data_IF_687118695044
#
_entry.id   IF_687118695044
#
_cell.length_a   1.000
_cell.length_b   1.000
_cell.length_c   1.000
_cell.angle_alpha   90.00
_cell.angle_beta   90.00
_cell.angle_gamma   90.00
#
_symmetry.space_group_name_H-M   'P 1'
#
loop_
_entity.id
_entity.type
_entity.pdbx_description
1 polymer ?
#
# COMPACT_ATOMS: atom_id res chain seq x y z
N UNK A 1 -36.86 -20.06 2.01
CA UNK A 1 -37.53 -19.23 3.42
C UNK A 1 -37.05 -17.78 2.76
N UNK A 2 -38.47 -17.18 2.68
CA UNK A 2 -38.58 -15.66 2.15
C UNK A 2 -39.35 -15.44 3.73
N UNK A 3 -38.54 -14.00 4.38
CA UNK A 3 -39.22 -13.58 5.84
C UNK A 3 -39.14 -12.18 5.52
N UNK A 4 -40.13 -11.05 6.03
CA UNK A 4 -39.89 -9.98 6.03
C UNK A 4 -40.39 -9.82 7.47
N UNK A 5 -39.60 -8.91 8.40
CA UNK A 5 -39.34 -8.66 9.86
C UNK A 5 -37.93 -9.36 10.44
N UNK A 6 -38.21 -9.92 11.77
CA UNK A 6 -37.55 -10.60 13.01
C UNK A 6 -37.17 -11.64 12.77
N UNK A 7 -35.87 -12.08 12.66
CA UNK A 7 -35.55 -13.69 13.31
C UNK A 7 -34.70 -13.44 14.14
N UNK A 8 -34.75 -14.04 15.34
CA UNK A 8 -34.25 -14.12 16.50
C UNK A 8 -32.91 -14.66 16.46
N UNK A 9 -33.51 -16.38 16.11
CA UNK A 9 -32.59 -17.09 15.77
C UNK A 9 -32.83 -17.77 14.94
N UNK A 10 -31.69 -18.40 14.25
CA UNK A 10 -32.00 -19.45 13.25
C UNK A 10 -30.65 -20.72 13.08
N UNK A 11 -30.64 -21.79 13.54
CA UNK A 11 -29.47 -22.69 13.40
C UNK A 11 -28.59 -22.72 11.59
N UNK A 12 -29.58 -23.19 11.16
CA UNK A 12 -29.31 -23.69 9.89
C UNK A 12 -30.09 -23.33 8.37
N UNK A 13 -29.60 -23.03 7.52
CA UNK A 13 -30.45 -22.89 6.43
C UNK A 13 -29.85 -23.12 5.04
N UNK A 14 -30.10 -24.50 4.43
CA UNK A 14 -29.19 -24.79 3.66
C UNK A 14 -29.25 -24.16 2.13
N UNK A 15 -30.35 -23.92 1.59
CA UNK A 15 -30.59 -23.70 0.45
C UNK A 15 -30.90 -22.46 0.22
N UNK A 16 -31.89 -21.44 0.44
CA UNK A 16 -31.77 -20.12 -0.20
C UNK A 16 -32.46 -19.47 1.05
N UNK A 17 -32.33 -18.57 1.35
CA UNK A 17 -32.76 -17.36 2.46
C UNK A 17 -32.87 -16.39 1.51
N UNK A 18 -33.91 -15.38 1.86
CA UNK A 18 -34.38 -14.08 1.42
C UNK A 18 -34.80 -13.33 2.36
N UNK A 19 -34.65 -12.08 2.78
CA UNK A 19 -34.78 -11.68 4.27
C UNK A 19 -34.99 -9.87 3.95
N UNK A 20 -35.90 -9.11 4.46
CA UNK A 20 -36.01 -7.88 4.44
C UNK A 20 -36.02 -7.69 6.08
N UNK A 21 -35.45 -7.17 6.57
CA UNK A 21 -35.39 -6.73 7.99
C UNK A 21 -34.24 -6.90 9.01
N UNK A 22 -34.59 -7.70 10.63
CA UNK A 22 -33.56 -8.21 10.89
C UNK A 22 -33.09 -9.30 11.68
N UNK A 23 -31.85 -9.82 11.28
CA UNK A 23 -31.22 -11.01 11.84
C UNK A 23 -30.86 -10.41 13.09
N UNK A 24 -30.82 -11.72 14.55
CA UNK A 24 -30.46 -11.24 15.29
C UNK A 24 -28.93 -12.17 15.46
N UNK A 25 -29.01 -13.57 15.32
CA UNK A 25 -28.56 -14.70 15.16
C UNK A 25 -28.45 -15.98 13.81
N UNK A 26 -27.70 -15.54 12.96
CA UNK A 26 -27.63 -16.85 12.28
C UNK A 26 -26.20 -17.91 12.04
N UNK A 27 -26.35 -19.09 12.42
CA UNK A 27 -25.64 -19.98 12.60
C UNK A 27 -24.31 -20.08 11.51
N UNK A 28 -25.26 -20.83 10.10
CA UNK A 28 -24.67 -21.56 9.03
C UNK A 28 -25.83 -21.33 8.10
N UNK A 29 -25.46 -20.82 6.67
CA UNK A 29 -26.35 -20.38 5.64
C UNK A 29 -24.92 -21.57 4.70
N UNK A 30 -25.24 -22.45 4.09
CA UNK A 30 -24.88 -23.77 3.13
C UNK A 30 -24.62 -23.02 1.67
N UNK A 31 -25.28 -22.72 0.85
CA UNK A 31 -25.76 -21.87 0.00
C UNK A 31 -26.40 -20.60 -0.87
N UNK A 32 -27.14 -20.03 -0.70
CA UNK A 32 -27.45 -18.60 -0.67
C UNK A 32 -28.19 -18.03 0.28
N UNK A 33 -27.64 -16.61 0.97
CA UNK A 33 -28.31 -15.54 1.51
C UNK A 33 -28.51 -14.53 0.90
N UNK A 34 -29.68 -13.85 0.44
CA UNK A 34 -30.14 -11.97 0.18
C UNK A 34 -30.40 -11.97 1.79
N UNK A 35 -29.88 -10.70 1.97
CA UNK A 35 -30.53 -9.52 2.76
C UNK A 35 -30.61 -7.92 2.40
N UNK A 36 -31.86 -7.55 2.96
CA UNK A 36 -31.54 -6.32 2.89
C UNK A 36 -32.10 -5.65 4.71
N UNK A 37 -30.66 -5.35 5.00
CA UNK A 37 -31.29 -4.33 6.66
C UNK A 37 -30.00 -5.36 7.86
N UNK A 38 -30.58 -5.64 8.26
CA UNK A 38 -29.85 -5.65 9.92
C UNK A 38 -28.86 -7.67 10.48
N UNK A 39 -27.93 -7.63 9.96
CA UNK A 39 -27.27 -9.21 10.57
C UNK A 39 -26.55 -8.90 11.81
N UNK A 40 -26.74 -9.38 12.95
CA UNK A 40 -26.21 -8.89 13.89
C UNK A 40 -25.35 -9.70 14.44
N UNK A 41 -25.33 -11.25 14.20
CA UNK A 41 -24.16 -12.20 14.28
C UNK A 41 -24.60 -13.13 13.17
N UNK A 42 -23.82 -13.68 12.03
CA UNK A 42 -23.51 -14.53 11.53
C UNK A 42 -22.39 -15.65 11.42
N UNK A 43 -22.01 -16.82 12.09
CA UNK A 43 -21.25 -17.67 12.07
C UNK A 43 -20.21 -17.85 10.74
N UNK A 44 -21.42 -18.42 9.97
CA UNK A 44 -20.57 -19.26 8.51
C UNK A 44 -21.79 -18.99 7.59
N UNK A 45 -20.98 -18.54 6.58
CA UNK A 45 -21.39 -18.76 5.08
C UNK A 45 -20.50 -19.51 4.33
N UNK A 46 -20.97 -20.48 4.00
CA UNK A 46 -20.04 -21.24 2.71
C UNK A 46 -20.23 -20.96 2.15
N UNK A 47 -21.36 -20.17 0.52
CA UNK A 47 -21.34 -20.09 -0.64
C UNK A 47 -21.29 -18.81 -0.59
N UNK A 48 -22.63 -17.81 -1.01
CA UNK A 48 -23.13 -16.92 -1.47
C UNK A 48 -23.56 -16.24 -0.48
N UNK A 49 -22.83 -15.27 -0.26
CA UNK A 49 -24.03 -13.93 0.57
C UNK A 49 -24.04 -12.45 0.24
N UNK A 50 -25.15 -11.83 0.13
CA UNK A 50 -25.53 -10.93 -0.46
C UNK A 50 -26.32 -9.64 0.65
N UNK A 51 -25.53 -8.35 1.03
CA UNK A 51 -26.07 -8.09 1.78
C UNK A 51 -26.26 -6.28 1.32
N UNK A 52 -27.73 -5.94 1.80
CA UNK A 52 -27.49 -4.73 1.13
C UNK A 52 -27.84 -4.29 2.88
N UNK A 53 -27.11 -3.23 3.71
CA UNK A 53 -27.26 -2.98 5.42
C UNK A 53 -25.82 -3.19 6.50
N UNK A 54 -26.24 -3.78 7.16
CA UNK A 54 -24.91 -3.45 8.40
C UNK A 54 -25.46 -4.77 8.80
N UNK A 55 -23.73 -5.44 9.01
CA UNK A 55 -23.16 -6.89 9.70
C UNK A 55 -23.01 -6.21 10.53
N UNK A 56 -23.05 -6.49 11.44
CA UNK A 56 -22.26 -6.45 12.98
C UNK A 56 -21.05 -7.54 13.41
N UNK A 57 -21.33 -8.42 13.20
CA UNK A 57 -20.46 -9.57 13.01
C UNK A 57 -20.74 -10.81 12.48
N UNK A 58 -19.62 -10.87 11.69
CA UNK A 58 -19.52 -12.04 10.57
C UNK A 58 -18.01 -12.84 10.97
N UNK A 59 -18.17 -14.11 11.36
CA UNK A 59 -17.02 -14.62 11.64
C UNK A 59 -16.10 -15.07 10.26
N UNK A 60 -17.23 -16.37 9.46
CA UNK A 60 -16.52 -16.62 8.37
C UNK A 60 -17.17 -17.13 7.01
N UNK A 61 -16.80 -16.41 6.19
CA UNK A 61 -17.40 -16.60 4.47
C UNK A 61 -16.24 -17.47 3.89
N UNK A 62 -17.01 -18.35 3.36
CA UNK A 62 -15.80 -19.35 2.40
C UNK A 62 -15.57 -19.08 1.17
N UNK A 63 -16.73 -18.43 0.30
CA UNK A 63 -16.83 -18.53 -0.92
C UNK A 63 -16.63 -16.54 -1.64
N UNK A 64 -17.94 -16.36 -1.66
CA UNK A 64 -18.34 -15.36 -2.20
C UNK A 64 -19.32 -14.17 -1.34
N UNK A 65 -18.78 -13.01 -0.71
CA UNK A 65 -19.07 -12.39 -0.34
C UNK A 65 -19.89 -10.60 -0.63
N UNK A 66 -20.74 -10.35 -1.26
CA UNK A 66 -21.13 -8.80 -1.62
C UNK A 66 -21.95 -8.01 -0.51
N UNK A 67 -21.18 -6.95 -0.24
CA UNK A 67 -22.22 -6.32 1.14
C UNK A 67 -21.92 -4.91 0.43
N UNK A 68 -23.18 -4.28 0.29
CA UNK A 68 -23.07 -2.76 0.13
C UNK A 68 -23.79 -2.39 1.29
N UNK A 69 -23.10 -1.66 2.64
CA UNK A 69 -23.31 -0.98 3.37
C UNK A 69 -21.95 -1.25 4.83
N UNK A 70 -22.44 -1.23 5.82
CA UNK A 70 -21.26 -1.38 7.04
C UNK A 70 -20.80 -2.56 7.28
N UNK A 71 -19.63 -3.44 7.54
CA UNK A 71 -19.20 -4.33 8.04
C UNK A 71 -18.69 -4.55 9.22
N UNK A 72 -19.35 -4.16 10.73
CA UNK A 72 -18.42 -3.96 11.87
C UNK A 72 -17.27 -4.99 11.79
N UNK A 73 -17.32 -6.18 12.43
CA UNK A 73 -16.35 -7.40 12.61
C UNK A 73 -16.51 -8.03 11.30
N UNK A 74 -15.57 -8.76 10.89
CA UNK A 74 -15.23 -9.90 10.42
C UNK A 74 -13.62 -10.44 10.42
N UNK A 75 -14.02 -11.68 10.60
CA UNK A 75 -12.76 -12.14 10.86
C UNK A 75 -12.31 -12.86 9.86
N UNK A 76 -12.75 -13.38 8.98
CA UNK A 76 -12.15 -14.38 7.76
C UNK A 76 -13.04 -14.52 6.46
N UNK A 77 -12.24 -14.54 5.37
CA UNK A 77 -12.78 -14.80 4.18
C UNK A 77 -11.61 -15.03 3.35
N UNK A 78 -12.29 -16.32 2.94
CA UNK A 78 -10.56 -17.20 2.50
C UNK A 78 -11.06 -17.10 0.91
N UNK A 79 -12.18 -16.80 -0.25
CA UNK A 79 -12.15 -17.35 -1.53
C UNK A 79 -12.56 -15.21 -2.32
N UNK A 80 -13.71 -14.85 -2.05
CA UNK A 80 -13.66 -13.54 -2.54
C UNK A 80 -14.70 -12.30 -2.15
N UNK A 81 -14.16 -11.25 -1.74
CA UNK A 81 -15.05 -9.98 -0.74
C UNK A 81 -15.17 -9.11 -1.56
N UNK A 82 -16.58 -8.33 -1.98
CA UNK A 82 -16.47 -6.99 -2.58
C UNK A 82 -18.02 -6.52 -1.62
N UNK A 83 -17.05 -4.96 -1.41
CA UNK A 83 -17.12 -4.17 -0.65
C UNK A 83 -16.99 -2.87 -1.27
N UNK A 84 -18.83 -2.43 -0.71
CA UNK A 84 -18.78 -0.94 -1.28
C UNK A 84 -19.33 -0.35 0.65
N UNK A 85 -18.70 0.37 1.27
CA UNK A 85 -18.78 0.57 2.30
C UNK A 85 -17.63 1.12 3.16
N UNK A 86 -18.04 0.65 4.31
CA UNK A 86 -17.11 0.45 5.61
C UNK A 86 -16.88 -0.98 6.49
N UNK A 87 -15.87 -1.44 6.80
CA UNK A 87 -14.88 -2.24 7.36
C UNK A 87 -14.49 -2.24 8.51
N UNK A 88 -14.81 -2.70 9.28
CA UNK A 88 -14.75 -1.85 11.14
C UNK A 88 -14.43 -2.92 12.47
N UNK A 89 -13.34 -4.19 12.20
CA UNK A 89 -12.00 -4.38 11.54
C UNK A 89 -12.39 -5.80 10.20
N UNK A 90 -10.93 -6.00 9.84
CA UNK A 90 -11.05 -7.03 9.00
C UNK A 90 -9.67 -8.45 9.70
N UNK A 91 -9.70 -9.49 9.66
CA UNK A 91 -8.35 -9.72 10.33
C UNK A 91 -8.18 -10.84 9.31
N UNK A 92 -8.34 -11.46 8.46
CA UNK A 92 -8.06 -12.03 7.22
C UNK A 92 -8.62 -12.30 5.99
N UNK A 93 -7.86 -11.69 4.70
CA UNK A 93 -8.16 -11.77 3.29
C UNK A 93 -7.81 -13.04 2.62
N UNK A 94 -7.92 -14.27 2.38
CA UNK A 94 -6.85 -15.04 1.58
C UNK A 94 -6.93 -15.12 0.46
N UNK A 95 -7.80 -14.75 -0.72
CA UNK A 95 -7.61 -14.98 -1.90
C UNK A 95 -7.86 -13.58 -2.73
N UNK A 96 -9.08 -13.09 -2.52
CA UNK A 96 -9.18 -11.80 -3.23
C UNK A 96 -10.19 -10.75 -2.65
N UNK A 97 -9.81 -9.55 -2.27
CA UNK A 97 -10.49 -8.40 -1.93
C UNK A 97 -10.44 -7.15 -2.94
N UNK A 98 -12.13 -6.73 -3.53
CA UNK A 98 -12.29 -5.98 -3.32
C UNK A 98 -13.00 -4.83 -2.98
N UNK A 99 -12.62 -3.54 -2.65
CA UNK A 99 -13.59 -2.34 -1.56
C UNK A 99 -13.39 -1.34 -2.36
N UNK A 100 -14.56 -0.68 -2.08
CA UNK A 100 -14.16 0.98 -1.94
C UNK A 100 -15.00 1.37 -0.93
N UNK A 101 -14.81 2.30 -0.59
CA UNK A 101 -14.68 3.22 1.19
C UNK A 101 -13.56 3.24 2.27
N UNK A 102 -13.94 2.45 2.85
CA UNK A 102 -12.81 2.72 4.01
C UNK A 102 -12.95 0.95 4.73
N UNK A 103 -11.59 1.14 4.86
CA UNK A 103 -11.17 0.30 5.84
C UNK A 103 -10.53 0.29 7.13
N UNK A 104 -11.21 0.30 8.18
CA UNK A 104 -10.25 0.55 9.02
C UNK A 104 -9.50 0.01 10.09
N UNK A 105 -9.32 -1.02 9.94
CA UNK A 105 -7.91 -2.21 10.23
C UNK A 105 -8.14 -3.37 9.38
N UNK A 106 -7.08 -3.54 8.83
CA UNK A 106 -6.62 -5.09 7.72
C UNK A 106 -5.10 -5.50 8.76
N UNK A 107 -5.67 -6.67 9.32
CA UNK A 107 -4.25 -7.18 9.53
C UNK A 107 -3.90 -8.28 8.37
N UNK A 108 -4.43 -8.87 7.52
CA UNK A 108 -3.69 -10.24 6.35
C UNK A 108 -4.21 -9.84 5.00
N UNK A 109 -3.96 -10.28 4.18
CA UNK A 109 -4.12 -9.86 2.65
C UNK A 109 -3.05 -11.24 2.17
N UNK A 110 -3.36 -12.35 1.60
CA UNK A 110 -2.16 -13.08 1.25
C UNK A 110 -1.94 -13.18 -0.60
N UNK A 111 -3.34 -12.64 -0.99
CA UNK A 111 -3.46 -12.87 -2.57
C UNK A 111 -3.66 -11.62 -3.56
N UNK A 112 -4.28 -11.16 -3.29
CA UNK A 112 -4.73 -9.99 -4.01
C UNK A 112 -5.75 -8.99 -3.31
N UNK A 113 -5.30 -7.48 -3.38
CA UNK A 113 -6.02 -6.67 -2.52
C UNK A 113 -6.17 -5.68 -3.87
N UNK A 114 -7.46 -4.85 -4.18
CA UNK A 114 -7.63 -4.17 -4.93
C UNK A 114 -8.87 -2.96 -4.06
N UNK A 115 -8.17 -2.19 -3.72
CA UNK A 115 -9.39 -0.93 -2.94
C UNK A 115 -9.14 0.50 -3.61
N UNK A 116 -10.34 0.97 -3.29
CA UNK A 116 -10.79 2.42 -3.50
C UNK A 116 -11.01 3.40 -2.61
N UNK A 117 -10.27 4.11 -2.04
CA UNK A 117 -10.22 5.02 -0.88
C UNK A 117 -9.52 5.13 0.37
N UNK A 118 -9.87 4.46 1.59
CA UNK A 118 -8.93 4.68 2.87
C UNK A 118 -8.73 3.39 3.14
N UNK A 119 -7.42 3.10 3.40
CA UNK A 119 -6.95 2.05 4.51
C UNK A 119 -6.22 2.80 6.28
N UNK A 120 -6.86 2.41 7.21
CA UNK A 120 -6.49 3.09 8.24
C UNK A 120 -6.33 1.19 9.37
N UNK A 121 -4.97 1.04 9.55
CA UNK A 121 -3.69 0.17 9.25
C UNK A 121 -4.21 -0.71 8.46
N UNK A 122 -2.60 -1.70 7.95
CA UNK A 122 -2.68 -2.47 7.16
C UNK A 122 -1.39 -2.76 7.66
N UNK A 123 -1.97 -4.20 8.05
CA UNK A 123 -0.32 -4.74 8.88
C UNK A 123 0.45 -5.63 7.80
N UNK A 124 -0.04 -6.41 7.04
CA UNK A 124 0.45 -7.31 5.95
C UNK A 124 -0.53 -7.63 4.74
N UNK A 125 0.19 -7.11 3.37
CA UNK A 125 0.29 -7.80 2.29
C UNK A 125 0.86 -8.43 1.39
N UNK A 126 0.62 -9.79 1.10
CA UNK A 126 1.89 -10.83 0.56
C UNK A 126 2.25 -10.81 -0.72
N UNK A 127 1.45 -10.18 -1.83
CA UNK A 127 1.52 -10.67 -2.91
C UNK A 127 1.46 -9.60 -3.96
N UNK A 128 0.16 -8.85 -3.65
CA UNK A 128 -1.09 -7.84 -5.05
C UNK A 128 -1.50 -7.17 -4.10
N UNK A 129 -1.09 -5.62 -4.30
CA UNK A 129 -1.51 -4.56 -3.34
C UNK A 129 -1.98 -3.39 -4.85
N UNK A 130 -2.93 -3.53 -5.16
CA UNK A 130 -3.23 -2.04 -6.12
C UNK A 130 -4.25 -1.15 -5.06
N UNK A 131 -3.59 0.16 -5.20
CA UNK A 131 -4.67 1.39 -3.97
C UNK A 131 -4.68 2.51 -4.67
N UNK A 132 -5.59 2.78 -4.50
CA UNK A 132 -5.60 4.30 -4.89
C UNK A 132 -6.75 4.93 -4.04
N UNK A 133 -6.04 6.14 -3.25
CA UNK A 133 -6.41 6.62 -2.33
C UNK A 133 -5.40 7.05 -1.12
N UNK A 134 -5.64 6.49 0.32
CA UNK A 134 -4.42 6.93 1.24
C UNK A 134 -4.25 6.03 1.91
N UNK A 135 -3.21 5.06 2.89
CA UNK A 135 -3.26 4.22 3.09
C UNK A 135 -2.59 4.88 4.31
N UNK A 136 -2.70 4.63 5.85
CA UNK A 136 -2.36 5.12 7.16
C UNK A 136 -2.32 3.91 8.00
N UNK A 137 -1.24 3.34 9.24
CA UNK A 137 -0.08 2.74 8.08
C UNK A 137 0.03 1.72 7.24
N UNK A 138 1.06 1.15 6.72
CA UNK A 138 1.15 0.51 6.12
C UNK A 138 2.59 0.02 6.62
N UNK A 139 2.69 -1.38 7.57
CA UNK A 139 4.04 -2.25 7.58
C UNK A 139 4.74 -2.95 6.77
N UNK A 140 4.36 -4.21 6.17
CA UNK A 140 4.48 -4.75 5.26
C UNK A 140 4.08 -5.10 3.94
N UNK A 141 4.66 -5.11 2.82
CA UNK A 141 4.60 -5.60 1.56
C UNK A 141 5.46 -6.72 0.89
N UNK A 142 4.62 -7.69 0.67
CA UNK A 142 5.98 -8.57 0.18
C UNK A 142 5.24 -8.70 -1.58
N UNK A 143 6.07 -8.60 -2.54
CA UNK A 143 6.25 -8.98 -3.95
C UNK A 143 5.70 -8.17 -4.70
N UNK A 144 4.06 -7.17 -4.42
CA UNK A 144 3.89 -6.03 -5.56
C UNK A 144 3.36 -5.19 -4.71
N UNK A 145 3.67 -4.21 -5.47
CA UNK A 145 2.44 -2.91 -5.00
C UNK A 145 2.95 -2.10 -5.81
N UNK A 146 1.50 -1.45 -6.10
CA UNK A 146 0.83 -0.05 -7.09
C UNK A 146 0.03 0.79 -6.24
N UNK A 147 0.27 1.79 -6.42
CA UNK A 147 -0.72 2.87 -5.29
C UNK A 147 -0.60 4.29 -6.22
N UNK A 148 -1.72 4.87 -6.18
CA UNK A 148 -1.95 5.70 -6.86
C UNK A 148 -2.45 6.64 -5.57
N UNK A 149 -1.71 7.43 -4.88
CA UNK A 149 -2.25 8.48 -3.71
C UNK A 149 -0.80 8.17 -2.49
N UNK A 150 -1.30 8.39 -1.40
CA UNK A 150 -0.92 8.88 -0.15
C UNK A 150 -0.27 7.94 0.66
N UNK A 151 0.52 7.29 0.86
CA UNK A 151 1.49 6.66 1.79
C UNK A 151 2.02 7.20 2.98
N UNK A 152 1.18 7.08 4.50
CA UNK A 152 1.84 7.31 5.67
C UNK A 152 2.01 6.33 6.82
N UNK A 153 2.84 5.86 7.36
CA UNK A 153 4.08 5.52 7.25
C UNK A 153 4.30 4.01 6.05
N UNK A 154 5.28 3.89 5.66
CA UNK A 154 5.47 2.80 4.99
C UNK A 154 7.01 2.08 5.81
N UNK A 155 6.57 1.13 6.57
CA UNK A 155 8.18 0.58 7.30
C UNK A 155 8.54 -0.43 6.03
N UNK A 156 8.62 -1.52 5.74
CA UNK A 156 9.18 -2.82 5.27
C UNK A 156 8.11 -3.33 3.72
N UNK A 157 8.98 -2.95 2.37
CA UNK A 157 8.87 -3.61 1.49
C UNK A 157 9.46 -4.80 0.85
N UNK A 158 9.47 -5.33 1.29
CA UNK A 158 10.35 -7.15 1.03
C UNK A 158 9.75 -7.60 -0.50
N UNK A 159 10.65 -6.94 -1.60
CA UNK A 159 9.26 -7.02 -3.29
C UNK A 159 10.40 -8.40 -3.78
N UNK A 160 10.38 -9.58 -3.52
CA UNK A 160 11.15 -10.89 -3.98
C UNK A 160 10.19 -10.58 -5.52
N UNK A 161 11.14 -9.94 -6.48
CA UNK A 161 10.94 -10.25 -7.48
C UNK A 161 8.99 -9.50 -7.86
N UNK A 162 8.99 -7.82 -7.88
CA UNK A 162 7.89 -7.03 -8.80
C UNK A 162 8.32 -5.65 -8.36
N UNK A 163 8.74 -4.29 -8.62
CA UNK A 163 7.99 -3.21 -8.75
C UNK A 163 7.23 -2.56 -7.81
N UNK A 164 7.45 -1.62 -6.71
CA UNK A 164 6.50 -0.66 -6.20
C UNK A 164 6.46 0.70 -7.42
N UNK A 165 5.21 0.06 -7.71
CA UNK A 165 5.06 1.44 -8.18
C UNK A 165 4.19 2.83 -7.56
N UNK A 166 4.44 3.74 -7.28
CA UNK A 166 3.57 4.65 -6.45
C UNK A 166 3.64 5.59 -7.72
N UNK A 167 2.45 6.54 -7.54
CA UNK A 167 2.14 8.44 -7.98
C UNK A 167 1.58 8.60 -6.97
N UNK A 168 1.90 10.28 -6.22
CA UNK A 168 1.83 10.48 -5.20
C UNK A 168 2.91 10.97 -4.16
N UNK A 169 2.60 11.42 -2.85
CA UNK A 169 3.00 10.74 -1.82
C UNK A 169 3.54 10.09 -0.66
N UNK A 170 4.80 9.73 -0.93
CA UNK A 170 5.76 8.36 0.46
C UNK A 170 6.01 9.58 1.64
N UNK A 171 5.19 9.38 2.81
CA UNK A 171 5.99 10.41 3.94
C UNK A 171 7.56 9.83 4.07
N UNK A 172 7.09 8.89 4.99
CA UNK A 172 8.03 8.19 5.40
C UNK A 172 8.17 6.47 4.67
N UNK A 173 9.56 6.26 4.45
CA UNK A 173 9.56 4.52 3.73
C UNK A 173 10.91 4.02 4.54
N UNK A 174 10.84 3.45 5.04
CA UNK A 174 11.98 3.03 6.15
C UNK A 174 13.02 2.04 5.20
N UNK A 175 12.28 0.93 4.68
CA UNK A 175 13.22 -0.36 4.04
C UNK A 175 12.64 -0.23 2.65
N UNK A 176 13.40 -0.51 1.15
CA UNK A 176 12.73 -1.04 0.25
C UNK A 176 14.57 -1.98 -0.34
N UNK A 177 13.50 -2.87 -0.11
CA UNK A 177 15.20 -4.35 -0.66
C UNK A 177 15.69 -4.29 -2.27
N UNK A 178 14.21 -3.84 -3.27
CA UNK A 178 14.56 -4.40 -4.31
C UNK A 178 14.43 -3.76 -5.40
N UNK A 179 12.89 -3.22 -6.36
CA UNK A 179 12.54 -1.87 -7.05
C UNK A 179 11.67 -1.16 -7.02
N UNK A 180 12.09 -0.06 -6.88
CA UNK A 180 11.23 0.71 -6.22
C UNK A 180 11.10 1.82 -7.63
N UNK A 181 10.30 1.99 -8.26
CA UNK A 181 9.30 3.14 -8.83
C UNK A 181 8.72 4.08 -8.43
N UNK A 182 9.11 5.19 -8.59
CA UNK A 182 7.88 6.66 -7.97
C UNK A 182 8.10 7.72 -8.90
N UNK A 183 6.49 7.98 -8.84
CA UNK A 183 6.36 9.45 -9.62
C UNK A 183 6.00 10.50 -8.62
N UNK A 184 6.24 11.55 -8.30
CA UNK A 184 5.94 12.68 -7.07
C UNK A 184 7.51 12.52 -5.73
N UNK A 185 6.36 12.84 -5.13
CA UNK A 185 7.13 13.04 -3.67
C UNK A 185 7.77 12.08 -2.64
N UNK A 186 9.05 11.77 -2.27
CA UNK A 186 9.60 11.21 -1.12
C UNK A 186 9.61 11.98 0.02
N UNK A 187 9.07 11.83 1.26
CA UNK A 187 9.79 12.95 2.11
C UNK A 187 10.63 12.15 3.03
N UNK A 188 10.99 11.28 3.48
CA UNK A 188 11.82 10.27 3.70
C UNK A 188 12.43 8.90 3.57
N UNK A 189 13.33 8.52 2.90
CA UNK A 189 13.70 7.48 2.65
C UNK A 189 15.34 7.15 3.39
N UNK A 190 14.99 5.80 4.29
CA UNK A 190 16.93 5.58 4.63
C UNK A 190 17.69 4.77 4.07
N UNK A 191 16.19 3.64 3.45
CA UNK A 191 17.59 2.71 2.86
C UNK A 191 16.98 2.12 1.44
N UNK A 192 17.19 2.00 0.60
CA UNK A 192 17.51 1.44 -0.71
C UNK A 192 18.45 0.33 -0.97
N UNK A 193 18.31 -0.98 -1.00
CA UNK A 193 19.27 -1.82 -1.52
C UNK A 193 19.69 -2.34 -2.76
N UNK A 194 18.51 -2.06 -3.77
CA UNK A 194 19.04 -3.07 -4.51
C UNK A 194 18.57 -1.61 -5.81
N UNK A 195 17.64 -0.97 -6.72
CA UNK A 195 17.23 -0.69 -7.74
C UNK A 195 16.02 0.85 -7.28
N UNK A 196 16.23 1.83 -7.00
CA UNK A 196 15.65 3.09 -7.36
C UNK A 196 15.81 3.82 -8.88
N UNK A 197 14.34 4.17 -9.10
CA UNK A 197 13.84 4.74 -10.24
C UNK A 197 13.08 6.29 -9.86
N UNK A 198 13.28 7.22 -9.62
CA UNK A 198 12.22 8.64 -9.49
C UNK A 198 12.39 9.43 -10.26
N UNK A 199 10.79 9.45 -10.73
CA UNK A 199 10.43 11.61 -11.24
C UNK A 199 9.50 12.26 -9.82
N UNK A 200 10.92 13.22 -9.46
CA UNK A 200 10.24 14.18 -8.80
C UNK A 200 11.04 14.35 -7.56
N UNK A 201 10.23 14.54 -6.28
CA UNK A 201 11.28 15.02 -5.21
C UNK A 201 11.73 14.17 -4.45
N UNK A 202 12.76 14.24 -3.96
CA UNK A 202 13.17 13.53 -2.72
C UNK A 202 14.15 14.27 -1.62
N UNK A 203 13.96 14.16 -0.11
CA UNK A 203 13.70 15.73 0.72
C UNK A 203 15.46 14.73 1.51
N UNK A 204 15.33 14.02 2.23
CA UNK A 204 16.44 12.75 2.86
C UNK A 204 16.29 11.38 1.80
N UNK A 205 17.28 11.37 1.62
CA UNK A 205 17.56 9.68 1.18
C UNK A 205 18.88 9.25 2.16
N UNK A 206 19.05 8.03 3.24
CA UNK A 206 20.61 8.28 3.47
C UNK A 206 21.05 7.22 3.16
N UNK A 207 20.49 5.81 2.28
CA UNK A 207 21.39 4.66 1.60
C UNK A 207 20.64 4.08 0.97
N UNK A 208 21.62 4.47 -0.58
CA UNK A 208 21.41 3.74 -1.72
C UNK A 208 22.71 2.73 -2.32
N UNK A 209 22.40 1.32 -2.05
CA UNK A 209 23.46 0.53 -2.00
C UNK A 209 23.95 0.42 -4.03
N UNK A 210 22.84 0.03 -4.58
CA UNK A 210 23.48 -0.51 -5.80
C UNK A 210 23.22 0.90 -6.76
N UNK A 211 21.79 0.81 -7.53
CA UNK A 211 21.72 1.84 -8.47
C UNK A 211 20.34 2.82 -7.88
N UNK A 212 20.79 3.86 -8.51
CA UNK A 212 19.97 5.36 -7.88
C UNK A 212 19.68 5.57 -9.60
N UNK A 213 18.85 5.94 -10.16
CA UNK A 213 18.09 6.87 -11.26
C UNK A 213 17.34 7.76 -10.82
N UNK A 214 17.30 9.05 -11.25
CA UNK A 214 16.38 10.28 -10.31
C UNK A 214 16.25 11.11 -11.66
N UNK A 215 14.95 11.73 -11.75
CA UNK A 215 15.08 13.18 -12.48
C UNK A 215 14.05 14.03 -11.71
N UNK A 216 14.76 14.72 -11.21
CA UNK A 216 13.85 16.37 -10.37
C UNK A 216 14.99 16.67 -9.42
N UNK A 217 14.52 16.80 -8.43
CA UNK A 217 15.52 17.08 -7.01
C UNK A 217 15.71 16.60 -5.64
N UNK A 218 16.81 15.98 -5.45
CA UNK A 218 17.23 15.37 -4.33
C UNK A 218 18.05 16.87 -3.41
N UNK A 219 17.30 16.62 -2.34
CA UNK A 219 17.59 17.51 -1.28
C UNK A 219 18.63 17.27 -0.78
N UNK A 220 18.68 16.13 0.04
CA UNK A 220 19.72 15.52 0.98
C UNK A 220 20.21 14.06 0.23
N UNK A 221 21.06 13.21 -0.20
CA UNK A 221 21.85 12.32 -0.02
C UNK A 221 22.95 11.97 0.92
N UNK A 222 23.27 10.97 1.60
CA UNK A 222 24.19 10.77 2.48
C UNK A 222 24.99 9.69 1.61
N UNK A 223 25.15 8.31 1.11
CA UNK A 223 25.66 7.69 0.44
C UNK A 223 24.93 7.17 -0.29
N UNK A 224 25.33 6.70 -1.68
CA UNK A 224 25.31 5.73 -2.76
C UNK A 224 26.28 5.00 -3.50
N UNK A 225 26.70 3.90 -3.07
CA UNK A 225 27.73 3.07 -2.65
C UNK A 225 28.00 2.65 -4.63
N UNK A 226 26.95 2.08 -5.29
CA UNK A 226 27.45 1.64 -6.49
C UNK A 226 27.17 2.49 -8.20
N UNK A 227 26.41 2.74 -8.12
CA UNK A 227 25.77 3.83 -9.00
C UNK A 227 24.67 4.81 -9.26
N UNK A 228 24.73 5.94 -9.59
CA UNK A 228 24.21 6.68 -9.31
C UNK A 228 23.82 7.17 -11.10
N UNK A 229 22.52 7.55 -11.36
CA UNK A 229 22.14 8.92 -12.54
C UNK A 229 21.60 9.50 -12.19
N UNK A 230 21.37 10.94 -12.05
CA UNK A 230 20.79 12.47 -12.06
C UNK A 230 20.33 13.27 -13.22
N UNK A 231 19.29 13.55 -13.36
CA UNK A 231 18.57 15.06 -14.41
C UNK A 231 18.47 16.10 -13.17
N UNK A 232 18.50 16.56 -12.97
CA UNK A 232 17.96 17.56 -11.96
C UNK A 232 19.04 18.09 -11.16
N UNK A 233 18.59 18.66 -9.95
CA UNK A 233 19.49 18.82 -8.56
C UNK A 233 19.61 18.35 -7.67
N UNK A 234 21.04 18.19 -7.18
CA UNK A 234 20.98 17.54 -6.10
C UNK A 234 22.02 18.68 -5.26
N UNK A 235 21.33 18.96 -3.93
CA UNK A 235 21.24 20.14 -3.25
C UNK A 235 22.38 20.02 -2.26
N UNK A 236 22.45 18.84 -1.30
CA UNK A 236 23.68 18.04 -0.89
C UNK A 236 24.02 16.70 -1.10
N UNK A 237 24.93 16.26 -1.49
CA UNK A 237 25.92 14.61 -1.63
C UNK A 237 27.24 14.72 -0.18
N UNK A 238 27.15 13.78 0.06
CA UNK A 238 28.18 13.36 1.30
C UNK A 238 28.87 12.76 0.78
N UNK A 239 28.57 11.02 -0.13
CA UNK A 239 29.30 9.87 -0.08
C UNK A 239 28.87 9.33 -1.54
N UNK A 240 29.83 8.82 -2.66
CA UNK A 240 29.39 8.24 -3.53
C UNK A 240 30.80 7.61 -3.71
N UNK A 241 31.03 6.35 -4.26
CA UNK A 241 32.37 5.57 -3.95
C UNK A 241 32.78 4.74 -5.08
N UNK A 242 31.59 4.72 -6.30
CA UNK A 242 32.03 4.06 -7.32
C UNK A 242 31.71 4.70 -8.50
N UNK A 243 30.31 5.12 -9.54
CA UNK A 243 30.47 6.08 -10.43
C UNK A 243 28.42 6.85 -10.29
N UNK A 244 29.19 8.08 -10.46
CA UNK A 244 28.22 8.75 -10.54
C UNK A 244 28.06 9.82 -12.18
N UNK A 245 26.61 9.73 -12.60
CA UNK A 245 26.30 10.85 -13.43
C UNK A 245 25.44 11.98 -13.59
N UNK A 246 25.81 13.16 -13.72
CA UNK A 246 24.72 14.14 -13.30
C UNK A 246 24.60 14.91 -14.75
N UNK A 247 23.91 15.27 -14.90
CA UNK A 247 23.20 16.61 -16.37
C UNK A 247 21.81 17.17 -15.53
N UNK A 248 22.80 18.52 -14.92
CA UNK A 248 22.40 19.27 -14.13
C UNK A 248 22.68 20.29 -12.94
N UNK A 249 22.38 20.55 -12.16
CA UNK A 249 22.98 21.56 -11.35
C UNK A 249 23.35 20.79 -9.97
N UNK A 250 24.32 20.69 -9.45
CA UNK A 250 25.33 20.24 -7.89
C UNK A 250 25.79 21.41 -7.11
N UNK A 251 25.02 21.20 -5.71
CA UNK A 251 25.12 22.52 -5.17
C UNK A 251 26.72 22.51 -4.23
N UNK A 252 26.03 20.77 -2.95
CA UNK A 252 27.48 20.49 -1.96
C UNK A 252 28.02 19.42 -2.49
N UNK A 253 29.09 19.03 -2.60
CA UNK A 253 29.33 17.84 -2.47
C UNK A 253 30.68 17.51 -1.58
N UNK A 254 30.74 16.58 -0.27
CA UNK A 254 31.58 16.19 0.26
C UNK A 254 32.33 15.20 0.29
N UNK A 255 32.59 14.39 -0.50
CA UNK A 255 33.63 13.19 -0.90
C UNK A 255 33.50 12.18 -2.09
N UNK A 256 34.19 11.82 -2.88
CA UNK A 256 34.07 11.12 -4.34
C UNK A 256 35.52 10.43 -4.36
N UNK A 257 35.22 8.98 -3.98
CA UNK A 257 36.17 7.72 -4.36
C UNK A 257 35.86 6.83 -5.13
N UNK A 258 36.87 6.39 -5.84
CA UNK A 258 36.90 5.31 -6.56
C UNK A 258 36.37 5.42 -7.99
N UNK A 259 36.08 6.76 -8.37
CA UNK A 259 35.58 7.04 -10.12
C UNK A 259 35.73 6.66 -10.60
N UNK A 260 35.37 6.12 -11.99
CA UNK A 260 35.88 5.55 -13.48
C UNK A 260 34.61 6.27 -14.15
N UNK A 261 35.08 7.16 -15.33
CA UNK A 261 34.27 8.30 -15.91
C UNK A 261 33.29 9.58 -15.44
N UNK A 262 33.90 10.67 -14.98
CA UNK A 262 32.90 11.52 -15.06
C UNK A 262 32.57 12.42 -16.34
N UNK A 263 31.59 12.40 -16.20
CA UNK A 263 30.63 13.28 -18.04
C UNK A 263 30.20 14.21 -16.83
N UNK A 264 30.57 15.72 -16.44
CA UNK A 264 30.04 16.55 -16.14
C UNK A 264 29.47 17.46 -17.20
N UNK A 265 28.07 17.75 -17.11
CA UNK A 265 27.56 18.88 -18.26
C UNK A 265 27.12 19.88 -17.39
N UNK A 266 28.12 20.48 -16.69
CA UNK A 266 27.55 21.90 -15.68
C UNK A 266 27.70 22.55 -16.73
N UNK A 267 26.32 23.46 -16.64
CA UNK A 267 25.83 25.01 -16.39
C UNK A 267 25.96 25.63 -15.25
N UNK A 268 26.94 25.98 -15.31
CA UNK A 268 27.55 26.74 -13.98
C UNK A 268 26.75 28.09 -14.11
N UNK A 269 26.00 28.54 -12.79
CA UNK A 269 25.67 29.65 -12.30
C UNK A 269 26.61 30.39 -11.78
N UNK A 270 27.45 30.86 -11.83
CA UNK A 270 29.02 31.07 -11.13
C UNK A 270 28.32 31.87 -9.87
N UNK A 271 28.26 31.41 -8.80
CA UNK A 271 28.52 32.00 -7.45
C UNK A 271 30.04 32.08 -7.27
N UNK A 272 30.80 33.13 -6.83
CA UNK A 272 32.28 33.79 -6.81
C UNK A 272 31.88 33.82 -4.73
N UNK A 273 32.31 32.63 -4.22
CA UNK A 273 33.27 32.88 -3.34
C UNK A 273 34.88 33.75 -3.20
N UNK A 274 34.79 35.04 -2.87
CA UNK A 274 35.34 35.26 -2.77
C UNK A 274 36.15 35.29 -1.77
N UNK A 275 37.57 33.93 -1.49
CA UNK A 275 38.59 34.32 -0.20
C UNK A 275 39.78 35.02 -0.59
N UNK A 276 39.43 36.54 0.40
CA UNK A 276 40.76 37.16 0.51
C UNK A 276 41.59 37.03 1.65
N UNK A 277 43.01 36.70 0.81
CA UNK A 277 44.42 37.02 1.65
C UNK A 277 44.71 36.76 2.79
#
# INVERSE_FOLDING_TARGET
MQTVGLIHTLEQCLNRMQTVGLIHTLEQCLNRMQTVGLIHTLEQCLNRMQTMGLIHTLEQCLNRMQTMGLIHTLEQCLNRMQTMGLIYPLEQCLNRMQSVGLIHTLEQCLNRMQTMGLIYPLEQCLNRMQTVGLIYPLEQCLNRMQTMGFIYPLEQCLNRMQRMQTMGLIHTLEQCLNRMQTVGIIHTLEQCLNRMQTMGLIYPLEQCLNRMQSVGLIHTLEQCLNRMQTVGLIHTLEQCLNRMQTMGQQGRLVQLEGIRKTSFTIFCGTQHVNEGK
#
